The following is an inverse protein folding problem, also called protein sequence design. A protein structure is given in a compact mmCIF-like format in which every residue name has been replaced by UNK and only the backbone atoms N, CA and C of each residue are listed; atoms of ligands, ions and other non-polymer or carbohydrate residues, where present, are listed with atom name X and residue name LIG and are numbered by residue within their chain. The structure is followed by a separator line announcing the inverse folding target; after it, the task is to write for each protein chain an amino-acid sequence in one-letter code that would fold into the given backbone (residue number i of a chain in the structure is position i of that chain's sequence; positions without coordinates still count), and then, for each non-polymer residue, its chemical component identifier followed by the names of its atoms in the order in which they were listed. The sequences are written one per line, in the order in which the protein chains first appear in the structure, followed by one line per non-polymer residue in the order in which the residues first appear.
data_IF_103658023769
#
_entry.id   IF_103658023769
#
_cell.length_a   1.000
_cell.length_b   1.000
_cell.length_c   1.000
_cell.angle_alpha   90.00
_cell.angle_beta   90.00
_cell.angle_gamma   90.00
#
_symmetry.space_group_name_H-M   'P 1'
#
loop_
_entity.id
_entity.type
_entity.pdbx_description
1 polymer ?
#
# COMPACT_ATOMS: atom_id res chain seq x y z
N UNK A 1 -58.76 29.69 38.26
CA UNK A 1 -57.56 28.74 39.19
C UNK A 1 -56.45 28.27 38.11
N UNK A 2 -57.55 27.10 38.05
CA UNK A 2 -57.31 25.28 37.22
C UNK A 2 -57.21 26.36 35.64
N UNK A 3 -57.22 26.53 34.90
CA UNK A 3 -57.09 26.69 33.47
C UNK A 3 -55.69 27.33 33.73
N UNK A 4 -55.36 28.03 34.17
CA UNK A 4 -54.54 29.09 33.97
C UNK A 4 -53.12 28.14 34.64
N UNK A 5 -52.93 27.37 35.52
CA UNK A 5 -52.00 26.33 35.88
C UNK A 5 -52.23 25.27 35.11
N UNK A 6 -53.08 24.71 34.19
CA UNK A 6 -52.77 24.01 33.20
C UNK A 6 -52.04 24.41 31.78
N UNK A 7 -52.39 25.88 31.40
CA UNK A 7 -51.85 26.46 30.97
C UNK A 7 -50.14 26.66 31.01
N UNK A 8 -49.72 26.74 32.04
CA UNK A 8 -48.39 27.13 32.76
C UNK A 8 -47.85 25.80 32.55
N UNK A 9 -48.72 24.50 32.57
CA UNK A 9 -47.61 23.00 32.80
C UNK A 9 -47.69 22.73 31.44
N UNK A 10 -48.80 23.30 30.76
CA UNK A 10 -48.46 22.56 29.11
C UNK A 10 -47.09 23.34 28.69
N UNK A 11 -46.91 25.02 28.57
CA UNK A 11 -45.70 25.90 28.57
C UNK A 11 -44.38 25.27 28.95
N UNK A 12 -44.72 24.98 30.00
CA UNK A 12 -43.40 24.22 30.88
C UNK A 12 -42.63 22.72 30.02
N UNK A 13 -43.76 21.65 29.93
CA UNK A 13 -43.57 20.43 29.37
C UNK A 13 -43.24 20.63 27.35
N UNK A 14 -43.87 21.65 26.90
CA UNK A 14 -43.44 22.16 25.25
C UNK A 14 -42.05 22.51 25.64
N UNK A 15 -41.44 23.40 26.51
CA UNK A 15 -40.32 23.87 27.03
C UNK A 15 -38.96 22.82 27.39
N UNK A 16 -39.59 21.83 28.06
CA UNK A 16 -38.65 20.56 28.62
C UNK A 16 -38.43 19.66 27.42
N UNK A 17 -39.70 19.28 26.31
CA UNK A 17 -39.56 18.26 25.16
C UNK A 17 -38.30 18.77 24.06
N UNK A 18 -38.57 20.81 23.74
CA UNK A 18 -37.76 21.09 22.92
C UNK A 18 -36.25 21.45 23.75
N UNK A 19 -36.21 21.35 24.78
CA UNK A 19 -34.78 21.21 25.30
C UNK A 19 -34.16 19.70 25.23
N UNK A 20 -35.04 18.90 25.26
CA UNK A 20 -34.39 17.67 25.31
C UNK A 20 -34.18 17.14 23.80
N UNK A 21 -35.09 17.45 23.18
CA UNK A 21 -34.96 16.99 21.60
C UNK A 21 -33.86 17.81 20.62
N UNK A 22 -33.81 19.07 21.43
CA UNK A 22 -31.74 19.81 20.89
C UNK A 22 -31.21 19.22 21.50
N UNK A 23 -30.77 19.11 22.73
CA UNK A 23 -29.76 18.11 23.48
C UNK A 23 -29.62 16.40 22.42
N UNK A 24 -30.28 15.90 21.89
CA UNK A 24 -30.27 14.95 21.21
C UNK A 24 -30.11 15.30 19.83
N UNK A 25 -30.29 16.00 18.91
CA UNK A 25 -29.59 16.79 18.01
C UNK A 25 -28.24 17.08 18.05
N UNK A 26 -27.86 17.83 19.00
CA UNK A 26 -26.64 18.02 19.46
C UNK A 26 -25.87 16.82 19.35
N UNK A 27 -26.16 16.03 20.44
CA UNK A 27 -25.73 14.61 20.85
C UNK A 27 -25.29 14.07 18.79
N UNK A 28 -26.19 13.53 18.00
CA UNK A 28 -26.68 13.44 16.92
C UNK A 28 -25.46 13.98 15.74
N UNK A 29 -25.44 15.19 16.10
CA UNK A 29 -24.57 15.83 15.24
C UNK A 29 -23.17 16.05 15.50
N UNK A 30 -23.10 15.79 16.52
CA UNK A 30 -21.50 15.34 17.32
C UNK A 30 -21.34 13.85 16.48
N UNK A 31 -21.79 13.13 16.96
CA UNK A 31 -21.49 11.60 16.43
C UNK A 31 -21.56 11.61 14.92
N UNK A 32 -22.02 12.46 14.58
CA UNK A 32 -22.11 12.65 12.82
C UNK A 32 -20.59 13.21 12.04
N UNK A 33 -20.47 14.01 12.73
CA UNK A 33 -19.24 14.86 12.83
C UNK A 33 -17.81 13.59 13.28
N UNK A 34 -18.04 13.22 14.02
CA UNK A 34 -16.58 12.13 14.97
C UNK A 34 -16.81 11.14 13.62
N UNK A 35 -17.80 10.36 13.43
CA UNK A 35 -17.82 9.62 12.14
C UNK A 35 -17.43 9.65 11.04
N UNK A 36 -17.38 11.22 10.53
CA UNK A 36 -17.34 11.63 9.00
C UNK A 36 -15.57 11.36 9.54
N UNK A 37 -14.30 12.34 10.58
CA UNK A 37 -13.49 12.19 10.47
C UNK A 37 -12.52 10.74 10.38
N UNK A 38 -13.33 10.25 11.44
CA UNK A 38 -12.79 8.31 11.50
C UNK A 38 -12.81 8.07 10.46
N UNK A 39 -13.75 8.62 9.23
CA UNK A 39 -14.35 7.89 7.67
C UNK A 39 -12.76 8.20 7.19
N UNK A 40 -12.56 9.56 6.69
CA UNK A 40 -11.65 10.57 6.14
C UNK A 40 -10.07 10.09 6.80
N UNK A 41 -9.72 9.82 8.30
CA UNK A 41 -8.76 9.18 8.05
C UNK A 41 -8.57 7.83 8.00
N UNK A 42 -9.75 7.00 7.64
CA UNK A 42 -9.47 5.53 7.30
C UNK A 42 -9.16 5.92 5.92
N UNK A 43 -9.92 6.55 4.99
CA UNK A 43 -9.74 6.55 3.49
C UNK A 43 -7.91 7.34 2.99
N UNK A 44 -7.36 7.89 4.10
CA UNK A 44 -5.92 8.24 3.97
C UNK A 44 -5.01 6.99 4.12
N UNK A 45 -5.41 6.78 5.49
CA UNK A 45 -4.92 5.16 5.72
C UNK A 45 -4.89 4.31 4.64
N UNK A 46 -6.17 3.98 3.84
CA UNK A 46 -6.34 3.34 2.67
C UNK A 46 -5.31 3.42 1.45
N UNK A 47 -4.82 4.90 1.40
CA UNK A 47 -4.15 5.67 0.40
C UNK A 47 -2.84 5.44 0.55
N UNK A 48 -2.62 5.78 2.03
CA UNK A 48 -1.38 5.26 2.42
C UNK A 48 -0.60 4.13 2.14
N UNK A 49 -1.52 2.84 1.60
CA UNK A 49 -0.89 1.73 2.24
C UNK A 49 -1.04 1.26 0.86
N UNK A 50 -2.09 1.95 -0.15
CA UNK A 50 -1.82 1.81 -1.45
C UNK A 50 -0.37 1.64 -2.37
N UNK A 51 -0.47 3.09 -1.52
CA UNK A 51 0.56 4.09 -2.50
C UNK A 51 2.12 2.93 -2.41
N UNK A 52 2.16 2.91 -0.65
CA UNK A 52 3.30 1.58 -0.16
C UNK A 52 3.38 0.56 -1.24
N UNK A 53 2.37 -0.49 -0.77
CA UNK A 53 2.45 -1.26 -2.24
C UNK A 53 2.50 -1.20 -3.25
N UNK A 54 2.47 0.37 -4.00
CA UNK A 54 2.43 0.56 -5.69
C UNK A 54 4.42 0.47 -5.43
N UNK A 55 4.68 1.33 -4.08
CA UNK A 55 6.45 1.88 -4.64
C UNK A 55 6.90 0.54 -4.18
N UNK A 56 6.63 -0.50 -3.22
CA UNK A 56 6.93 -1.80 -2.93
C UNK A 56 7.15 -2.81 -4.16
N UNK A 57 6.34 -2.96 -5.34
CA UNK A 57 6.22 -3.87 -6.16
C UNK A 57 6.99 -3.23 -7.48
N UNK A 58 7.32 -1.42 -7.42
CA UNK A 58 8.26 -0.96 -8.21
C UNK A 58 10.04 -0.95 -7.39
N UNK A 59 10.18 -1.41 -6.36
CA UNK A 59 11.19 -1.63 -6.28
C UNK A 59 11.77 -2.81 -6.57
N UNK A 60 11.00 -3.91 -6.45
CA UNK A 60 11.43 -5.05 -6.97
C UNK A 60 11.56 -5.67 -8.52
N UNK A 61 10.32 -5.17 -8.68
CA UNK A 61 10.67 -4.82 -10.77
C UNK A 61 12.07 -4.01 -11.51
N UNK A 62 12.32 -2.98 -10.74
CA UNK A 62 14.11 -2.14 -10.98
C UNK A 62 14.66 -3.31 -11.30
N UNK A 63 14.88 -4.60 -10.76
CA UNK A 63 16.03 -5.05 -10.74
C UNK A 63 15.45 -6.23 -12.32
N UNK A 64 14.51 -6.70 -12.54
CA UNK A 64 14.80 -7.57 -13.54
C UNK A 64 14.69 -6.98 -14.62
N UNK A 65 14.51 -5.64 -15.10
CA UNK A 65 13.82 -4.96 -15.79
C UNK A 65 15.14 -4.35 -16.88
N UNK A 66 16.48 -4.29 -16.08
CA UNK A 66 17.96 -3.83 -16.93
C UNK A 66 18.16 -4.77 -18.10
N UNK A 67 17.84 -4.01 -19.21
CA UNK A 67 18.29 -4.79 -20.49
C UNK A 67 19.89 -5.15 -20.54
N UNK A 68 19.90 -6.09 -20.83
CA UNK A 68 21.40 -6.59 -21.11
C UNK A 68 22.52 -6.05 -22.28
N UNK A 69 23.62 -4.94 -21.56
CA UNK A 69 24.07 -4.19 -22.53
C UNK A 69 25.21 -5.63 -23.43
N UNK A 70 25.79 -5.06 -24.19
CA UNK A 70 26.67 -6.00 -25.49
C UNK A 70 27.71 -6.77 -24.38
N UNK A 71 28.35 -5.20 -23.28
CA UNK A 71 29.44 -5.78 -22.49
C UNK A 71 29.48 -7.00 -21.42
N UNK A 72 28.18 -6.76 -21.31
CA UNK A 72 27.39 -7.68 -20.33
C UNK A 72 27.28 -9.34 -21.19
N UNK A 73 26.68 -9.18 -21.71
CA UNK A 73 26.45 -10.30 -22.94
C UNK A 73 27.91 -11.14 -23.38
N UNK A 74 29.07 -10.10 -23.45
CA UNK A 74 30.32 -10.76 -23.59
C UNK A 74 31.22 -11.03 -22.25
N UNK A 75 31.09 -10.62 -21.47
CA UNK A 75 31.19 -10.58 -19.98
C UNK A 75 30.65 -12.03 -19.69
N UNK A 76 29.52 -12.23 -19.84
CA UNK A 76 28.49 -13.86 -19.65
C UNK A 76 29.25 -14.95 -19.90
N UNK A 77 29.31 -14.47 -21.66
CA UNK A 77 30.05 -16.00 -22.73
C UNK A 77 31.36 -15.88 -21.93
N UNK A 78 32.34 -15.25 -21.71
CA UNK A 78 33.58 -15.73 -21.10
C UNK A 78 33.61 -16.43 -19.67
N UNK A 79 32.41 -15.51 -18.75
CA UNK A 79 32.36 -16.37 -17.43
C UNK A 79 31.73 -18.46 -17.56
N UNK A 80 30.29 -17.99 -18.38
CA UNK A 80 30.07 -19.78 -19.35
C UNK A 80 31.44 -20.36 -19.78
N UNK A 81 32.42 -19.86 -20.23
CA UNK A 81 33.12 -20.83 -20.89
C UNK A 81 34.28 -21.01 -19.63
N UNK A 82 34.13 -20.18 -18.58
CA UNK A 82 35.10 -20.14 -17.28
C UNK A 82 35.05 -21.40 -16.68
N UNK A 83 33.58 -21.09 -16.86
CA UNK A 83 32.76 -21.86 -15.04
C UNK A 83 31.84 -22.89 -16.21
N UNK A 84 32.43 -24.48 -17.00
CA UNK A 84 31.86 -25.43 -17.39
C UNK A 84 30.65 -25.76 -16.70
N UNK A 85 29.60 -26.69 -17.08
CA UNK A 85 28.72 -27.85 -16.32
C UNK A 85 29.69 -28.51 -15.53
N UNK A 86 29.22 -28.86 -14.40
CA UNK A 86 29.66 -29.39 -13.04
C UNK A 86 30.74 -28.82 -11.91
N UNK A 87 31.04 -27.26 -12.33
CA UNK A 87 31.26 -26.36 -11.67
C UNK A 87 29.86 -25.72 -10.22
N UNK A 88 30.84 -26.34 -9.07
CA UNK A 88 29.62 -26.27 -7.84
C UNK A 88 29.41 -24.91 -8.01
N UNK A 89 28.07 -24.00 -7.23
CA UNK A 89 28.12 -22.80 -7.27
C UNK A 89 28.00 -22.13 -8.92
N UNK A 90 28.41 -22.87 -9.80
CA UNK A 90 28.65 -22.02 -11.18
C UNK A 90 27.48 -20.71 -11.45
N UNK A 91 26.72 -20.40 -10.86
CA UNK A 91 25.77 -19.21 -11.19
C UNK A 91 26.23 -18.37 -10.34
N UNK A 92 26.62 -18.44 -8.98
CA UNK A 92 27.20 -17.53 -8.53
C UNK A 92 28.02 -16.92 -8.87
N UNK A 93 29.39 -17.98 -9.23
CA UNK A 93 30.63 -17.26 -9.56
C UNK A 93 30.48 -16.84 -11.24
N UNK A 94 29.40 -17.06 -12.09
CA UNK A 94 29.21 -16.32 -13.46
C UNK A 94 28.80 -14.82 -12.49
N UNK A 95 27.94 -14.96 -11.82
CA UNK A 95 27.20 -13.89 -11.18
C UNK A 95 28.24 -12.49 -10.63
N UNK A 96 29.07 -13.13 -9.47
CA UNK A 96 30.56 -12.72 -9.08
C UNK A 96 31.49 -11.99 -10.07
N UNK A 97 31.39 -12.67 -11.83
CA UNK A 97 32.13 -12.16 -12.60
C UNK A 97 31.49 -11.05 -13.71
N UNK A 98 30.37 -11.10 -13.44
CA UNK A 98 29.59 -9.69 -14.15
C UNK A 98 29.40 -8.76 -13.83
N UNK A 99 29.13 -8.92 -12.33
CA UNK A 99 29.19 -8.04 -11.10
C UNK A 99 27.83 -7.23 -11.08
N UNK A 100 27.23 -7.07 -12.51
CA UNK A 100 26.10 -5.78 -12.77
C UNK A 100 24.75 -6.62 -12.55
N UNK A 101 24.73 -8.04 -12.36
CA UNK A 101 23.69 -9.05 -12.95
C UNK A 101 23.95 -10.24 -11.55
N UNK A 102 22.90 -10.84 -11.06
CA UNK A 102 22.98 -11.95 -10.29
C UNK A 102 22.64 -13.55 -11.14
N UNK A 103 23.23 -14.10 -10.02
CA UNK A 103 22.96 -15.78 -10.42
C UNK A 103 21.80 -16.02 -11.53
N UNK A 104 20.06 -15.65 -10.66
CA UNK A 104 19.11 -15.59 -11.77
C UNK A 104 18.83 -15.13 -12.51
N UNK A 105 19.37 -13.81 -12.40
CA UNK A 105 19.52 -13.42 -14.17
C UNK A 105 20.26 -13.76 -15.12
N UNK A 106 21.41 -13.63 -14.50
CA UNK A 106 22.33 -14.47 -15.83
C UNK A 106 21.87 -16.49 -16.13
N UNK A 107 21.05 -17.16 -15.43
CA UNK A 107 20.26 -18.05 -15.45
C UNK A 107 19.22 -18.11 -16.55
N UNK A 108 18.48 -16.94 -16.42
CA UNK A 108 17.47 -16.80 -17.27
C UNK A 108 18.09 -16.67 -18.64
N UNK A 109 19.04 -15.17 -18.56
CA UNK A 109 19.21 -15.10 -19.77
C UNK A 109 19.63 -16.19 -21.04
N UNK A 110 20.89 -16.51 -20.10
CA UNK A 110 20.93 -17.85 -21.21
C UNK A 110 19.63 -18.98 -21.20
N UNK A 111 18.78 -18.86 -20.56
CA UNK A 111 17.96 -19.66 -21.40
C UNK A 111 16.85 -19.62 -22.46
N UNK A 112 16.97 -18.53 -22.38
CA UNK A 112 16.60 -17.29 -22.82
C UNK A 112 17.14 -17.52 -24.24
N UNK A 113 18.31 -17.10 -24.52
CA UNK A 113 19.07 -17.48 -25.74
C UNK A 113 19.18 -18.50 -26.70
N UNK A 114 18.59 -20.17 -25.54
CA UNK A 114 18.81 -21.44 -26.05
C UNK A 114 16.91 -21.64 -26.86
N UNK A 115 16.23 -20.84 -26.95
CA UNK A 115 14.94 -20.80 -27.47
C UNK A 115 15.06 -20.13 -28.95
#
# INVERSE_FOLDING_TARGET
EEICNELQQIELNTFAEALESTAEQEIERAIRSEKARLLARASEDQARRAAERANGLSKTKKTEEVPWTEEEKSMLSKALAKFPGGTRDRWERVAEFVQTKNAAQCLAKVNSSKT
#
